data_IF_828662508872
#
_entry.id   IF_828662508872
#
_cell.length_a   1.000
_cell.length_b   1.000
_cell.length_c   1.000
_cell.angle_alpha   90.00
_cell.angle_beta   90.00
_cell.angle_gamma   90.00
#
_symmetry.space_group_name_H-M   'P 1'
#
loop_
_entity.id
_entity.type
_entity.pdbx_description
1 polymer ?
#
# COMPACT_ATOMS: atom_id res chain seq x y z
N UNK A 1 -41.43 19.77 42.49
CA UNK A 1 -41.97 18.79 41.09
C UNK A 1 -40.91 18.48 39.98
N UNK A 2 -40.31 17.68 40.29
CA UNK A 2 -38.83 17.22 39.28
C UNK A 2 -39.55 17.63 38.05
N UNK A 3 -38.46 18.36 36.50
CA UNK A 3 -38.56 18.97 35.73
C UNK A 3 -38.88 17.66 34.65
N UNK A 4 -40.10 17.61 34.05
CA UNK A 4 -40.00 16.52 32.99
C UNK A 4 -38.69 16.57 31.93
N UNK A 5 -38.04 15.65 31.81
CA UNK A 5 -36.76 15.74 30.96
C UNK A 5 -37.69 15.10 29.69
N UNK A 6 -38.13 16.17 28.93
CA UNK A 6 -38.81 16.13 27.46
C UNK A 6 -37.31 15.80 26.57
N UNK A 7 -37.44 14.52 25.52
CA UNK A 7 -36.54 14.02 24.97
C UNK A 7 -36.57 14.88 23.45
N UNK A 8 -35.99 15.37 22.77
CA UNK A 8 -35.87 15.97 21.25
C UNK A 8 -36.98 14.75 20.15
N UNK A 9 -37.85 15.59 19.56
CA UNK A 9 -38.83 14.92 18.47
C UNK A 9 -37.57 14.36 17.27
N UNK A 10 -37.75 13.47 16.64
CA UNK A 10 -37.11 12.67 15.41
C UNK A 10 -37.19 13.82 13.94
N UNK A 11 -36.17 14.84 14.38
CA UNK A 11 -36.30 15.84 13.10
C UNK A 11 -35.81 15.02 11.93
N UNK A 12 -36.25 14.80 10.98
CA UNK A 12 -35.83 14.37 9.18
C UNK A 12 -34.38 15.39 8.90
N UNK A 13 -33.54 16.41 9.20
CA UNK A 13 -32.64 16.51 9.02
C UNK A 13 -31.37 15.42 10.23
N UNK A 14 -31.93 14.90 11.38
CA UNK A 14 -31.02 13.77 11.98
C UNK A 14 -31.10 12.38 10.68
N UNK A 15 -31.67 12.51 9.79
CA UNK A 15 -32.09 10.63 9.05
C UNK A 15 -30.99 10.25 9.47
N UNK A 16 -29.91 10.77 8.65
CA UNK A 16 -28.62 10.00 8.62
C UNK A 16 -28.24 9.38 10.16
N UNK A 17 -28.31 10.22 11.22
CA UNK A 17 -27.71 9.31 12.52
C UNK A 17 -28.50 8.88 12.74
N UNK A 18 -29.72 9.20 13.14
CA UNK A 18 -30.75 7.68 13.07
C UNK A 18 -30.76 6.48 11.99
N UNK A 19 -30.07 6.81 11.04
CA UNK A 19 -30.03 5.65 10.10
C UNK A 19 -28.69 4.23 10.84
N UNK A 20 -27.48 5.63 11.23
CA UNK A 20 -26.09 4.98 11.63
C UNK A 20 -27.06 4.20 12.78
N UNK A 21 -27.86 4.72 14.04
CA UNK A 21 -28.20 3.97 15.13
C UNK A 21 -28.79 3.34 14.86
N UNK A 22 -29.77 2.88 13.94
CA UNK A 22 -30.38 1.51 13.78
C UNK A 22 -29.86 0.57 13.18
N UNK A 23 -28.96 0.88 12.31
CA UNK A 23 -27.80 0.09 12.00
C UNK A 23 -26.81 -0.54 12.56
N UNK A 24 -26.54 0.44 13.82
CA UNK A 24 -24.98 0.23 14.23
C UNK A 24 -24.57 -1.35 14.30
N UNK A 25 -25.03 -1.96 15.09
CA UNK A 25 -24.72 -3.62 15.06
C UNK A 25 -24.39 -4.34 13.87
N UNK A 26 -25.31 -4.04 12.54
CA UNK A 26 -24.91 -3.97 11.18
C UNK A 26 -23.28 -3.65 10.67
N UNK A 27 -23.66 -2.16 10.97
CA UNK A 27 -22.26 -1.53 10.63
C UNK A 27 -21.05 -1.91 11.29
N UNK A 28 -20.85 -2.15 12.67
CA UNK A 28 -20.18 -2.63 13.55
C UNK A 28 -19.98 -4.68 12.96
N UNK A 29 -20.94 -5.30 12.58
CA UNK A 29 -20.58 -6.33 11.86
C UNK A 29 -19.52 -6.19 10.91
N UNK A 30 -20.26 -5.51 9.89
CA UNK A 30 -19.43 -5.42 8.27
C UNK A 30 -17.51 -5.31 8.63
N UNK A 31 -17.26 -3.35 9.63
CA UNK A 31 -16.69 -3.50 10.07
C UNK A 31 -15.37 -4.34 10.27
N UNK A 32 -16.15 -5.32 11.70
CA UNK A 32 -14.83 -6.34 12.01
C UNK A 32 -14.83 -7.66 10.32
N UNK A 33 -15.59 -7.57 10.02
CA UNK A 33 -15.56 -9.03 8.66
C UNK A 33 -14.20 -7.93 7.74
N UNK A 34 -14.58 -7.21 7.63
CA UNK A 34 -13.47 -5.82 6.82
C UNK A 34 -11.83 -6.58 7.57
N UNK A 35 -12.03 -6.09 8.73
CA UNK A 35 -10.68 -6.50 9.68
C UNK A 35 -10.04 -7.86 9.35
N UNK A 36 -11.00 -8.86 9.33
CA UNK A 36 -10.21 -10.14 9.24
C UNK A 36 -9.90 -10.37 7.85
N UNK A 37 -10.81 -9.83 6.32
CA UNK A 37 -10.48 -9.94 5.26
C UNK A 37 -8.99 -9.19 5.32
N UNK A 38 -8.62 -7.92 5.84
CA UNK A 38 -7.51 -7.48 5.96
C UNK A 38 -6.75 -8.39 6.71
N UNK A 39 -6.93 -9.07 7.28
CA UNK A 39 -5.76 -9.96 8.19
C UNK A 39 -5.13 -11.20 7.30
N UNK A 40 -6.29 -11.31 6.66
CA UNK A 40 -6.20 -12.65 5.66
C UNK A 40 -5.42 -12.25 4.42
N UNK A 41 -5.48 -10.99 3.67
CA UNK A 41 -4.79 -10.29 2.61
C UNK A 41 -3.51 -10.03 2.97
N UNK A 42 -3.02 -9.68 4.72
CA UNK A 42 -2.01 -9.64 4.85
C UNK A 42 -1.20 -10.67 4.95
N UNK A 43 -1.57 -11.59 5.31
CA UNK A 43 -1.19 -12.93 4.92
C UNK A 43 -0.36 -13.36 4.03
N UNK A 44 -1.46 -13.29 2.95
CA UNK A 44 -1.28 -13.46 1.68
C UNK A 44 -0.21 -12.94 1.25
N UNK A 45 -0.06 -11.51 1.61
CA UNK A 45 1.08 -10.62 0.80
C UNK A 45 2.48 -11.11 1.39
N UNK A 46 2.91 -11.64 2.84
CA UNK A 46 3.83 -12.11 3.50
C UNK A 46 4.41 -13.47 2.82
N UNK A 47 3.63 -13.97 1.95
CA UNK A 47 3.86 -14.73 1.15
C UNK A 47 4.80 -14.30 -0.13
N UNK A 48 4.99 -13.33 -0.22
CA UNK A 48 5.58 -12.60 -1.36
C UNK A 48 7.15 -12.81 -0.71
N UNK A 49 7.46 -12.82 0.44
CA UNK A 49 8.98 -12.81 0.99
C UNK A 49 9.62 -14.45 0.32
N UNK A 50 9.09 -15.06 -0.27
CA UNK A 50 10.11 -16.77 -1.00
C UNK A 50 10.07 -16.27 -2.16
N UNK A 51 9.27 -15.69 -3.31
CA UNK A 51 9.49 -15.02 -4.47
C UNK A 51 10.41 -14.14 -4.35
N UNK A 52 10.66 -12.71 -3.46
CA UNK A 52 11.40 -12.20 -3.60
C UNK A 52 12.93 -12.66 -3.55
N UNK A 53 13.04 -13.54 -2.12
CA UNK A 53 14.12 -13.50 -2.17
C UNK A 53 14.99 -14.72 -3.28
N UNK A 54 13.75 -15.15 -4.02
CA UNK A 54 14.54 -16.13 -4.84
C UNK A 54 14.52 -15.76 -6.29
N UNK A 55 14.24 -14.32 -6.61
CA UNK A 55 14.20 -13.26 -7.58
C UNK A 55 15.13 -12.03 -7.04
N UNK A 56 15.92 -12.35 -5.84
CA UNK A 56 16.96 -11.31 -5.06
C UNK A 56 18.67 -12.90 -5.72
N UNK A 57 18.17 -13.58 -5.50
CA UNK A 57 19.19 -14.36 -5.82
C UNK A 57 19.74 -14.55 -7.55
N UNK A 58 18.31 -14.54 -8.14
CA UNK A 58 18.24 -14.83 -9.35
C UNK A 58 19.00 -13.13 -10.46
N UNK A 59 18.78 -12.19 -9.73
CA UNK A 59 19.18 -10.75 -9.91
C UNK A 59 20.06 -10.13 -9.71
N UNK A 60 21.36 -11.34 -8.85
CA UNK A 60 22.13 -10.22 -8.20
C UNK A 60 21.79 -9.25 -7.21
N UNK A 61 20.38 -8.92 -6.76
CA UNK A 61 19.82 -7.93 -5.52
C UNK A 61 20.14 -8.49 -4.17
N UNK A 62 19.78 -7.49 -3.30
CA UNK A 62 20.06 -7.71 -1.99
C UNK A 62 18.14 -7.60 -1.43
N UNK A 63 18.04 -8.49 -0.47
CA UNK A 63 16.40 -8.27 -0.08
C UNK A 63 16.42 -7.17 1.06
N UNK A 64 15.62 -6.34 0.68
CA UNK A 64 14.90 -5.01 1.79
C UNK A 64 13.91 -5.32 2.28
N UNK A 65 13.85 -5.92 3.92
CA UNK A 65 13.03 -6.66 4.57
C UNK A 65 12.61 -5.09 5.78
N UNK A 66 13.65 -3.83 5.36
CA UNK A 66 13.35 -3.09 6.40
C UNK A 66 12.27 -2.69 6.81
N UNK A 67 11.47 -2.83 7.49
CA UNK A 67 9.76 -2.05 8.11
C UNK A 67 8.96 -3.36 8.07
N UNK A 68 9.38 -4.21 7.36
CA UNK A 68 8.27 -5.49 7.56
C UNK A 68 7.18 -5.61 8.38
N UNK A 69 8.35 -5.38 9.92
CA UNK A 69 7.99 -5.95 11.23
C UNK A 69 7.20 -4.42 11.96
N UNK A 70 8.11 -3.67 11.59
CA UNK A 70 7.96 -2.17 11.97
C UNK A 70 7.49 -1.05 11.25
N UNK A 71 6.86 0.37 11.66
CA UNK A 71 6.76 1.25 11.18
C UNK A 71 4.96 1.62 10.75
N UNK A 72 4.64 2.59 10.24
CA UNK A 72 3.13 2.37 10.04
C UNK A 72 2.81 1.42 8.30
N UNK A 73 3.86 1.58 7.51
CA UNK A 73 3.53 0.61 6.22
C UNK A 73 4.76 -0.73 6.09
N UNK A 74 4.30 -1.62 6.08
CA UNK A 74 4.88 -2.97 5.92
C UNK A 74 5.96 -2.84 4.56
N UNK A 75 6.81 -3.39 4.57
CA UNK A 75 8.11 -3.35 3.36
C UNK A 75 8.50 -4.04 3.10
N UNK A 76 8.33 -4.98 1.85
CA UNK A 76 9.42 -5.76 1.49
C UNK A 76 9.46 -5.59 0.03
N UNK A 77 10.93 -5.60 -0.22
CA UNK A 77 11.68 -5.36 -1.63
C UNK A 77 12.92 -6.15 -2.01
N UNK A 78 13.40 -5.54 -2.90
CA UNK A 78 15.02 -6.04 -3.54
C UNK A 78 15.26 -4.02 -3.20
N UNK A 79 17.30 -4.32 -3.55
CA UNK A 79 17.80 -3.14 -3.85
C UNK A 79 19.03 -3.61 -4.69
N UNK A 80 19.89 -2.95 -5.01
CA UNK A 80 20.79 -3.15 -6.09
C UNK A 80 21.83 -2.19 -4.73
N UNK A 81 23.26 -2.71 -4.46
CA UNK A 81 24.30 -1.99 -4.20
C UNK A 81 24.55 -0.95 -4.76
N UNK A 82 24.63 -1.37 -6.64
CA UNK A 82 25.04 0.21 -7.05
C UNK A 82 24.01 0.82 -7.28
N UNK A 83 22.87 0.80 -6.62
CA UNK A 83 21.79 2.17 -6.75
C UNK A 83 22.25 2.36 -5.52
N UNK A 84 22.92 2.33 -4.57
CA UNK A 84 22.94 2.71 -3.48
C UNK A 84 24.64 3.21 -2.76
N UNK A 85 24.84 4.67 -2.45
CA UNK A 85 26.00 5.52 -2.24
C UNK A 85 25.74 6.36 -1.63
N UNK A 86 26.83 7.26 -1.06
CA UNK A 86 27.09 8.34 -0.13
C UNK A 86 25.51 8.92 0.70
N UNK A 87 25.26 7.85 1.52
CA UNK A 87 24.22 8.12 2.58
C UNK A 87 22.57 8.02 1.72
N UNK A 88 22.91 7.52 0.79
CA UNK A 88 21.68 7.48 -0.29
C UNK A 88 21.25 6.03 -0.91
N UNK A 89 20.03 5.49 -0.56
CA UNK A 89 19.42 3.87 -0.60
C UNK A 89 18.59 3.86 -1.87
N UNK A 90 18.27 3.63 -2.61
CA UNK A 90 17.34 3.14 -2.99
C UNK A 90 16.86 1.59 -3.34
N UNK A 91 15.68 1.36 -3.06
CA UNK A 91 15.05 -0.30 -3.51
C UNK A 91 13.67 0.09 -4.29
N UNK A 92 13.02 -1.03 -4.78
CA UNK A 92 12.03 -1.47 -5.17
C UNK A 92 11.07 -1.86 -4.23
N UNK A 93 9.95 -1.16 -3.73
CA UNK A 93 9.45 -1.93 -2.85
C UNK A 93 8.24 -2.52 -3.55
N UNK A 94 7.43 -3.67 -2.43
CA UNK A 94 5.89 -3.95 -2.12
C UNK A 94 5.90 -3.45 -0.67
N UNK A 95 4.53 -2.42 -0.19
CA UNK A 95 4.50 -1.66 0.48
C UNK A 95 3.14 -1.79 0.84
N UNK A 96 2.74 -2.28 2.06
CA UNK A 96 1.02 -1.99 2.44
C UNK A 96 0.75 -1.50 4.27
N UNK A 97 -0.23 -0.73 4.54
CA UNK A 97 -0.86 0.07 5.56
C UNK A 97 -1.54 -1.39 5.91
N UNK A 98 -1.16 -1.85 7.15
CA UNK A 98 -2.00 -3.02 7.81
C UNK A 98 -3.43 -2.21 8.54
N UNK A 99 -3.12 -0.78 9.02
CA UNK A 99 -4.59 -0.61 9.78
C UNK A 99 -5.66 -0.05 8.56
N UNK A 100 -5.22 0.69 7.73
CA UNK A 100 -6.33 0.86 6.69
C UNK A 100 -6.44 -0.10 5.46
N UNK A 101 -5.73 -0.90 5.15
CA UNK A 101 -6.04 -1.79 4.15
C UNK A 101 -7.24 -1.93 4.27
N UNK A 102 -7.86 -2.08 2.88
CA UNK A 102 -9.44 -2.13 2.61
C UNK A 102 -10.37 -1.41 3.33
N UNK A 103 -10.05 -0.56 3.84
CA UNK A 103 -10.28 0.78 4.41
C UNK A 103 -12.09 1.48 3.32
N UNK A 104 -12.55 1.82 3.93
CA UNK A 104 -13.61 2.63 2.76
C UNK A 104 -13.48 4.17 3.18
N UNK A 105 -13.04 4.35 1.61
CA UNK A 105 -12.65 5.93 1.17
C UNK A 105 -12.45 6.65 0.10
N UNK A 106 -12.09 7.77 -0.62
CA UNK A 106 -11.77 7.98 -1.61
C UNK A 106 -10.02 7.56 -1.94
N UNK A 107 -9.60 7.24 -0.95
CA UNK A 107 -8.02 7.24 -0.71
C UNK A 107 -7.52 5.21 -0.48
N UNK A 108 -8.91 4.37 -0.70
CA UNK A 108 -8.95 3.10 -0.25
C UNK A 108 -6.98 2.77 -0.51
N UNK A 109 -6.38 2.30 0.41
CA UNK A 109 -5.19 2.36 0.00
C UNK A 109 -5.34 0.26 0.16
N UNK A 110 -4.63 0.13 -1.30
CA UNK A 110 -3.98 -1.10 -1.41
C UNK A 110 -3.08 -1.43 -1.43
N UNK A 111 -2.68 -3.07 -1.32
CA UNK A 111 -0.99 -3.08 -1.51
C UNK A 111 -0.55 -2.63 -2.78
N UNK A 112 1.05 -1.70 -2.67
CA UNK A 112 1.44 -1.35 -3.54
C UNK A 112 2.68 -1.01 -4.17
N UNK A 113 2.99 -1.00 -5.49
CA UNK A 113 4.66 -1.09 -5.49
C UNK A 113 5.33 0.40 -5.84
N UNK A 114 6.48 0.36 -5.39
CA UNK A 114 7.53 1.32 -5.37
C UNK A 114 8.84 1.58 -5.38
N UNK A 115 8.98 2.77 -6.14
CA UNK A 115 10.56 3.48 -5.67
C UNK A 115 10.88 4.26 -4.32
N UNK A 116 11.32 3.60 -3.56
CA UNK A 116 11.58 4.23 -2.09
C UNK A 116 13.11 4.52 -2.62
N UNK A 117 13.50 5.37 -1.71
CA UNK A 117 14.56 5.73 -1.00
C UNK A 117 14.08 6.43 0.19
N UNK A 118 16.02 5.74 0.63
CA UNK A 118 16.51 6.64 2.24
C UNK A 118 17.63 7.80 2.12
N UNK A 119 17.54 8.39 2.72
CA UNK A 119 19.09 9.83 2.64
C UNK A 119 18.45 10.80 1.76
N UNK A 120 19.84 11.43 0.91
CA UNK A 120 19.60 12.68 0.72
C UNK A 120 18.25 13.31 -0.44
N UNK A 121 17.97 14.56 -0.18
CA UNK A 121 16.72 14.94 -0.70
C UNK A 121 16.96 15.59 -2.52
N UNK A 122 18.74 15.89 -2.47
CA UNK A 122 18.89 16.45 -3.85
C UNK A 122 19.22 15.05 -4.60
N UNK A 123 19.57 14.22 -4.14
CA UNK A 123 19.53 13.01 -5.18
C UNK A 123 18.22 12.17 -5.67
N UNK A 124 16.95 12.21 -4.36
CA UNK A 124 16.02 12.04 -4.86
C UNK A 124 15.00 13.03 -5.77
N UNK A 125 15.47 14.38 -5.60
CA UNK A 125 14.97 15.24 -7.40
C UNK A 125 14.87 14.25 -8.73
N UNK A 126 17.05 13.89 -8.90
CA UNK A 126 17.68 13.25 -9.76
C UNK A 126 16.84 11.99 -10.34
N UNK A 127 16.46 11.18 -8.90
CA UNK A 127 15.81 9.68 -9.08
C UNK A 127 14.48 10.16 -9.41
N UNK A 128 13.56 11.16 -9.12
CA UNK A 128 11.90 11.61 -8.96
C UNK A 128 12.37 11.77 -10.54
N UNK A 129 13.04 12.30 -11.43
CA UNK A 129 13.25 13.37 -12.24
C UNK A 129 13.07 12.06 -13.56
N UNK A 130 14.16 11.24 -13.15
CA UNK A 130 14.82 9.79 -14.20
C UNK A 130 13.08 8.93 -14.43
N UNK A 131 12.41 8.91 -13.22
CA UNK A 131 11.11 8.16 -13.40
C UNK A 131 10.08 9.12 -13.76
N UNK A 132 9.79 9.87 -14.53
CA UNK A 132 8.84 10.32 -15.10
C UNK A 132 8.08 9.51 -16.00
N UNK A 133 9.12 9.22 -16.86
CA UNK A 133 8.74 8.56 -18.14
C UNK A 133 7.85 6.98 -17.71
N UNK A 134 8.43 6.47 -16.90
CA UNK A 134 7.96 4.98 -16.07
C UNK A 134 6.17 5.91 -15.69
N UNK A 135 6.20 6.33 -14.90
CA UNK A 135 5.39 7.32 -13.84
C UNK A 135 3.79 7.36 -15.45
N UNK A 136 4.29 7.90 -16.75
CA UNK A 136 3.52 7.81 -17.97
C UNK A 136 2.80 6.66 -18.62
N UNK A 137 3.64 5.42 -18.63
CA UNK A 137 3.70 4.65 -19.07
C UNK A 137 3.27 3.48 -17.77
N UNK A 138 3.52 3.12 -16.77
CA UNK A 138 3.05 2.02 -16.30
C UNK A 138 1.89 2.79 -15.40
N UNK A 139 1.49 4.03 -15.51
CA UNK A 139 0.17 4.74 -14.41
C UNK A 139 0.94 4.96 -13.40
N UNK A 140 0.34 5.40 -12.23
CA UNK A 140 0.76 5.83 -11.17
C UNK A 140 1.35 7.61 -10.88
N UNK A 141 1.70 7.85 -9.53
CA UNK A 141 2.73 8.79 -9.05
C UNK A 141 3.70 8.86 -8.43
N UNK A 142 3.89 10.32 -8.24
CA UNK A 142 5.29 10.39 -7.92
C UNK A 142 5.60 11.29 -6.73
N UNK A 143 5.65 11.15 -5.62
CA UNK A 143 5.40 11.42 -4.34
C UNK A 143 6.62 11.18 -3.18
N UNK A 144 7.49 12.19 -2.66
CA UNK A 144 8.58 11.73 -1.68
C UNK A 144 7.82 10.68 -0.34
N UNK A 145 7.98 10.02 0.08
CA UNK A 145 9.69 9.53 -0.16
C UNK A 145 9.87 8.40 -1.71
N UNK A 146 8.70 8.12 -2.48
CA UNK A 146 8.55 7.66 -3.69
C UNK A 146 8.97 8.17 -4.89
N UNK A 147 9.92 7.85 -5.66
CA UNK A 147 10.58 8.21 -6.89
C UNK A 147 9.15 7.67 -7.82
N UNK A 148 8.13 6.42 -7.69
CA UNK A 148 7.38 6.02 -8.42
C UNK A 148 6.59 5.57 -7.18
N UNK A 149 5.31 5.29 -7.24
CA UNK A 149 4.49 4.11 -6.86
C UNK A 149 2.61 4.07 -7.25
N UNK A 150 2.37 2.56 -7.39
CA UNK A 150 1.15 2.69 -8.11
C UNK A 150 0.51 1.73 -7.26
N UNK A 151 -0.33 1.46 -6.46
CA UNK A 151 -1.64 0.85 -5.81
C UNK A 151 -1.78 -0.69 -6.97
N UNK A 152 -1.80 -1.60 -6.42
CA UNK A 152 -2.14 -2.68 -7.35
C UNK A 152 -3.90 -3.24 -6.89
N UNK A 153 -4.46 -2.77 -7.56
CA UNK A 153 -5.79 -2.93 -7.23
C UNK A 153 -6.44 -3.55 -8.23
N UNK A 154 -7.15 -5.00 -7.70
CA UNK A 154 -7.61 -5.61 -8.62
C UNK A 154 -8.82 -5.07 -9.61
N UNK A 155 -8.93 -5.84 -11.02
CA UNK A 155 -9.79 -5.16 -12.17
C UNK A 155 -11.05 -5.07 -11.87
N UNK A 156 -11.42 -5.79 -11.02
CA UNK A 156 -13.17 -6.40 -10.36
C UNK A 156 -13.07 -5.86 -9.03
N UNK A 157 -14.44 -5.74 -8.86
CA UNK A 157 -15.23 -5.43 -7.44
C UNK A 157 -14.78 -6.30 -6.73
N UNK A 158 -14.51 -7.96 -6.60
CA UNK A 158 -14.26 -9.00 -6.02
C UNK A 158 -13.07 -9.19 -5.68
N UNK A 159 -12.21 -9.21 -4.79
CA UNK A 159 -10.83 -9.41 -4.23
C UNK A 159 -10.43 -10.92 -4.09
N UNK A 160 -9.95 -11.51 -5.09
CA UNK A 160 -8.85 -12.89 -4.59
C UNK A 160 -7.83 -12.35 -3.84
N UNK A 161 -7.48 -12.60 -2.68
CA UNK A 161 -6.31 -12.80 -2.08
C UNK A 161 -4.96 -13.26 -2.72
N UNK A 162 -5.07 -14.76 -3.03
CA UNK A 162 -4.03 -14.99 -4.21
C UNK A 162 -3.97 -14.64 -5.03
N UNK A 163 -5.06 -13.96 -6.08
CA UNK A 163 -4.76 -13.79 -7.03
C UNK A 163 -4.06 -12.04 -7.41
N UNK A 164 -4.55 -11.28 -6.23
CA UNK A 164 -4.18 -10.38 -5.93
C UNK A 164 -2.51 -10.20 -5.52
N UNK A 165 -1.89 -10.99 -4.54
CA UNK A 165 -0.82 -10.99 -4.71
C UNK A 165 0.32 -11.47 -5.74
N UNK A 166 -0.66 -12.26 -6.51
CA UNK A 166 0.36 -12.85 -7.94
C UNK A 166 0.51 -11.16 -9.06
N UNK A 167 -0.63 -10.72 -8.93
CA UNK A 167 -0.89 -9.56 -9.71
C UNK A 167 0.26 -8.33 -8.83
N UNK A 168 0.64 -8.02 -7.76
CA UNK A 168 1.88 -7.68 -6.51
C UNK A 168 2.84 -7.59 -7.18
N UNK A 169 3.04 -9.16 -7.16
CA UNK A 169 4.24 -9.70 -7.78
C UNK A 169 4.47 -9.30 -8.97
N UNK A 170 3.94 -9.56 -10.50
CA UNK A 170 3.74 -9.46 -11.56
C UNK A 170 4.16 -7.76 -11.55
N UNK A 171 3.71 -7.05 -10.81
CA UNK A 171 4.14 -5.35 -10.98
C UNK A 171 5.23 -4.84 -10.00
N UNK A 172 5.57 -6.14 -9.38
CA UNK A 172 6.57 -5.28 -8.61
C UNK A 172 7.57 -5.69 -9.67
N UNK A 173 7.67 -6.95 -10.08
CA UNK A 173 8.77 -7.55 -11.38
C UNK A 173 9.43 -6.60 -12.90
N UNK A 174 7.66 -5.53 -13.19
CA UNK A 174 7.81 -4.79 -13.89
C UNK A 174 8.37 -3.56 -13.63
N UNK A 175 8.00 -3.06 -12.13
CA UNK A 175 9.18 -1.81 -11.57
C UNK A 175 10.63 -1.76 -11.28
N UNK A 176 10.64 -3.54 -11.02
CA UNK A 176 12.01 -3.60 -11.10
C UNK A 176 13.10 -3.58 -12.62
N UNK A 177 12.48 -4.19 -13.28
CA UNK A 177 12.72 -4.15 -14.52
C UNK A 177 13.26 -2.90 -15.17
N UNK A 178 12.26 -2.13 -15.16
CA UNK A 178 12.08 -0.64 -14.91
C UNK A 178 13.27 0.60 -14.20
N UNK A 179 13.41 -0.24 -13.24
CA UNK A 179 14.64 0.65 -12.18
C UNK A 179 15.62 0.08 -12.20
N UNK A 180 16.21 -1.29 -12.57
CA UNK A 180 17.46 -1.19 -13.27
C UNK A 180 17.72 -1.27 -14.91
N UNK A 181 16.40 -0.64 -15.57
CA UNK A 181 17.07 0.31 -16.89
C UNK A 181 17.27 1.85 -16.73
N UNK A 182 16.85 2.27 -15.48
CA UNK A 182 17.05 3.82 -15.32
C UNK A 182 18.20 3.90 -14.36
N UNK A 183 18.34 2.97 -13.26
CA UNK A 183 19.15 3.47 -12.34
C UNK A 183 20.85 2.70 -12.76
N UNK A 184 20.68 1.52 -13.32
CA UNK A 184 21.81 0.66 -13.95
C UNK A 184 22.20 -0.11 -13.53
#
# INVERSE_FOLDING_TARGET
MPDEIGFPLRNPADAKAWFYLERRADIEEWAAQRDDAAALLVRYLRVLETPLSEMADDVGADVDLDGLDEGRFRVMGLRRQQWSGQGFDVAVTVEWDPKTLLSTGKDNPWPFVAVRHRGDRERFKTVKAAFVPVVKRLGGASQHPWAYWRFQKPATGAVDPEQLTRDVLAGFRQLWDEAATILG
#
